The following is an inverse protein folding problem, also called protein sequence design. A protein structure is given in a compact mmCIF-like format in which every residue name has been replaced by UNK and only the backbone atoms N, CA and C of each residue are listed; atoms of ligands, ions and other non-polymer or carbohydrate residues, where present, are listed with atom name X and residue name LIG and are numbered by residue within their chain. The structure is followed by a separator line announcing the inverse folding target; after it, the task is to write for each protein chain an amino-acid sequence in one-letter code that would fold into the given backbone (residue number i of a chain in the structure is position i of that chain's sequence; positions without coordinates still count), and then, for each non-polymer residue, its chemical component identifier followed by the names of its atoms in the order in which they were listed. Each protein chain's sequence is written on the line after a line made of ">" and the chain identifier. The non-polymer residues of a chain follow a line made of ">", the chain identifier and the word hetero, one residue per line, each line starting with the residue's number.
data_IF_207622834039
#
_entry.id   IF_207622834039
#
_cell.length_a   1.000
_cell.length_b   1.000
_cell.length_c   1.000
_cell.angle_alpha   90.00
_cell.angle_beta   90.00
_cell.angle_gamma   90.00
#
_symmetry.space_group_name_H-M   'P 1'
#
loop_
_entity.id
_entity.type
_entity.pdbx_description
1 polymer ?
#
# COMPACT_ATOMS: atom_id res chain seq x y z
N UNK A 1 -23.75 -11.09 16.68
CA UNK A 1 -22.67 -12.04 16.37
C UNK A 1 -22.68 -13.64 15.47
N UNK A 2 -23.10 -13.49 14.44
CA UNK A 2 -23.07 -14.31 13.56
C UNK A 2 -24.03 -15.59 14.03
N UNK A 3 -24.41 -16.24 14.56
CA UNK A 3 -24.83 -17.71 15.64
C UNK A 3 -23.88 -17.99 16.61
N UNK A 4 -22.98 -17.81 17.29
CA UNK A 4 -21.91 -17.85 17.08
C UNK A 4 -22.42 -18.10 19.24
N UNK A 5 -22.48 -19.55 19.75
CA UNK A 5 -22.49 -19.55 21.24
C UNK A 5 -21.36 -18.85 21.83
N UNK A 6 -21.23 -18.17 22.00
CA UNK A 6 -20.30 -17.27 22.74
C UNK A 6 -19.58 -17.95 24.24
N UNK A 7 -20.74 -18.51 25.00
CA UNK A 7 -20.38 -18.92 26.43
C UNK A 7 -19.58 -20.14 26.00
N UNK A 8 -20.17 -21.50 24.99
CA UNK A 8 -19.49 -22.37 24.52
C UNK A 8 -18.20 -22.37 24.31
N UNK A 9 -17.69 -21.61 23.35
CA UNK A 9 -16.70 -20.72 23.17
C UNK A 9 -15.38 -20.46 24.04
N UNK A 10 -15.92 -19.58 24.91
CA UNK A 10 -15.62 -19.06 26.35
C UNK A 10 -14.94 -20.51 27.11
N UNK A 11 -15.85 -21.05 27.61
CA UNK A 11 -15.38 -22.64 28.03
C UNK A 11 -14.62 -23.12 27.49
N UNK A 12 -14.33 -23.27 25.94
CA UNK A 12 -13.49 -24.63 25.35
C UNK A 12 -12.46 -23.51 25.57
N UNK A 13 -12.27 -22.38 25.31
CA UNK A 13 -11.06 -21.69 25.44
C UNK A 13 -10.14 -21.66 26.94
N UNK A 14 -11.09 -21.59 28.05
CA UNK A 14 -10.55 -21.44 29.50
C UNK A 14 -10.09 -22.63 29.58
N UNK A 15 -10.03 -23.93 29.36
CA UNK A 15 -9.03 -25.11 29.47
C UNK A 15 -7.40 -24.74 29.07
N UNK A 16 -7.39 -24.00 28.29
CA UNK A 16 -5.64 -23.62 27.72
C UNK A 16 -5.17 -22.73 28.97
N UNK A 17 -5.89 -21.86 29.35
CA UNK A 17 -5.15 -20.86 30.31
C UNK A 17 -4.38 -21.53 31.56
N UNK A 18 -4.57 -22.72 31.98
CA UNK A 18 -3.43 -23.53 32.98
C UNK A 18 -2.04 -23.87 32.28
N UNK A 19 -1.69 -23.85 30.92
CA UNK A 19 -0.91 -24.01 30.35
C UNK A 19 -0.10 -22.64 29.52
N UNK A 20 -1.01 -21.53 29.80
CA UNK A 20 -0.19 -20.77 29.13
C UNK A 20 0.79 -19.75 30.44
N UNK A 21 2.18 -19.65 29.79
CA UNK A 21 2.88 -18.93 30.96
C UNK A 21 3.43 -17.36 30.17
N UNK A 22 3.00 -17.16 29.31
CA UNK A 22 3.40 -15.50 28.63
C UNK A 22 2.63 -15.38 27.77
N UNK A 23 2.49 -13.97 27.77
CA UNK A 23 1.72 -12.87 26.92
C UNK A 23 2.16 -13.10 25.67
N UNK A 24 2.88 -13.54 25.47
CA UNK A 24 2.88 -14.00 23.70
C UNK A 24 1.60 -15.00 23.43
N UNK A 25 1.55 -16.54 23.72
CA UNK A 25 1.26 -17.23 24.22
C UNK A 25 -0.83 -17.18 24.26
N UNK A 26 -0.78 -16.18 25.53
CA UNK A 26 -2.08 -15.98 25.49
C UNK A 26 -2.76 -14.68 24.77
N UNK A 27 -1.76 -13.72 24.05
CA UNK A 27 -2.66 -12.97 23.08
C UNK A 27 -3.10 -13.54 21.66
N UNK A 28 -2.05 -15.22 21.85
CA UNK A 28 -2.43 -15.84 20.37
C UNK A 28 -4.01 -16.12 20.42
N UNK A 29 -4.24 -17.65 22.47
CA UNK A 29 -5.39 -17.55 22.45
C UNK A 29 -6.30 -16.89 22.78
N UNK A 30 -6.50 -15.72 22.45
CA UNK A 30 -7.53 -14.14 22.77
C UNK A 30 -7.39 -14.17 20.89
N UNK A 31 -6.46 -14.51 20.63
CA UNK A 31 -6.83 -14.26 18.87
C UNK A 31 -6.93 -15.14 18.53
N UNK A 32 -7.41 -16.48 18.66
CA UNK A 32 -8.50 -17.50 18.49
C UNK A 32 -9.66 -17.52 18.78
N UNK A 33 -9.85 -17.28 19.82
CA UNK A 33 -11.06 -16.98 20.52
C UNK A 33 -11.53 -16.70 20.09
N UNK A 34 -11.58 -14.59 19.69
CA UNK A 34 -12.10 -13.51 19.18
C UNK A 34 -12.40 -13.68 17.54
N UNK A 35 -11.33 -14.40 16.98
CA UNK A 35 -11.72 -15.68 15.70
C UNK A 35 -13.06 -16.16 15.71
N UNK A 36 -13.84 -16.75 16.63
CA UNK A 36 -14.85 -18.02 16.43
C UNK A 36 -15.92 -16.47 16.55
N UNK A 37 -16.06 -15.51 16.46
CA UNK A 37 -16.89 -14.42 16.31
C UNK A 37 -17.14 -14.51 15.00
N UNK A 38 -16.39 -15.05 13.68
CA UNK A 38 -16.51 -14.93 12.68
C UNK A 38 -16.93 -13.36 11.88
N UNK A 39 -15.94 -12.69 12.23
CA UNK A 39 -16.18 -11.20 11.78
C UNK A 39 -14.89 -10.52 11.56
N UNK A 40 -14.37 -9.87 10.86
CA UNK A 40 -13.16 -8.46 10.62
C UNK A 40 -12.99 -8.06 11.95
N UNK A 41 -11.88 -7.35 11.65
CA UNK A 41 -11.04 -6.38 12.98
C UNK A 41 -11.29 -6.74 14.62
N UNK A 42 -11.22 -8.32 14.70
CA UNK A 42 -11.36 -8.98 15.72
C UNK A 42 -9.79 -9.45 16.12
N UNK A 43 -9.11 -9.76 17.49
CA UNK A 43 -8.15 -10.49 17.71
C UNK A 43 -7.45 -10.17 18.58
N UNK A 44 -6.43 -10.40 18.77
CA UNK A 44 -5.56 -10.01 20.56
C UNK A 44 -4.14 -9.86 20.14
N UNK A 45 -3.46 -8.79 20.21
CA UNK A 45 -2.44 -8.68 20.26
C UNK A 45 -0.84 -8.27 21.05
N UNK A 46 0.31 -8.81 21.49
CA UNK A 46 0.93 -8.44 22.14
C UNK A 46 2.48 -7.39 21.72
N UNK A 47 2.54 -6.54 22.77
CA UNK A 47 3.76 -5.95 21.87
C UNK A 47 4.58 -5.43 23.15
N UNK A 48 5.29 -6.06 23.24
CA UNK A 48 6.55 -6.21 23.65
C UNK A 48 7.34 -5.05 23.71
N UNK A 49 7.69 -4.26 24.95
CA UNK A 49 8.31 -2.38 24.78
C UNK A 49 9.85 -3.56 24.85
N UNK A 50 10.39 -3.60 23.67
CA UNK A 50 11.86 -4.59 22.93
C UNK A 50 12.54 -3.15 22.68
N UNK A 51 13.27 -2.89 23.69
CA UNK A 51 14.72 -1.91 23.02
C UNK A 51 15.78 -2.89 21.85
N UNK A 52 15.27 -2.63 20.98
CA UNK A 52 15.75 -2.86 19.78
C UNK A 52 16.83 -1.67 19.38
N UNK A 53 18.02 -1.92 18.53
CA UNK A 53 18.85 -1.20 18.11
C UNK A 53 18.03 -1.43 16.31
N UNK A 54 17.15 -0.50 15.58
CA UNK A 54 17.46 -0.81 14.62
C UNK A 54 18.12 -0.84 13.39
N UNK A 55 17.98 -1.80 12.62
CA UNK A 55 18.63 -2.12 11.53
C UNK A 55 18.36 -1.23 10.52
N UNK A 56 19.53 -0.26 9.77
CA UNK A 56 19.52 0.98 8.89
C UNK A 56 19.26 0.50 7.88
N UNK A 57 18.85 0.94 6.55
CA UNK A 57 19.17 0.69 5.48
C UNK A 57 19.75 1.89 4.29
N UNK A 58 20.60 1.49 3.47
CA UNK A 58 21.40 2.12 2.41
C UNK A 58 20.75 2.79 1.51
N UNK A 59 19.26 2.05 1.21
CA UNK A 59 18.69 2.26 -0.13
C UNK A 59 18.96 1.66 -1.26
N UNK A 60 19.56 0.76 -1.54
CA UNK A 60 20.50 0.13 -2.13
C UNK A 60 20.08 -1.56 -2.00
N UNK A 61 19.62 -2.18 -3.58
CA UNK A 61 19.95 -3.25 -3.82
C UNK A 61 21.10 -3.95 -3.64
N UNK A 62 20.65 -5.51 -3.97
CA UNK A 62 22.20 -6.23 -4.39
C UNK A 62 21.57 -7.19 -4.90
N UNK A 63 22.45 -7.64 -5.57
CA UNK A 63 22.90 -9.42 -6.30
C UNK A 63 22.71 -10.34 -5.65
N UNK A 64 22.47 -10.48 -5.18
CA UNK A 64 22.18 -12.90 -4.22
C UNK A 64 23.43 -13.64 -4.66
N UNK A 65 23.21 -13.38 -5.87
CA UNK A 65 23.82 -14.29 -6.86
C UNK A 65 25.20 -14.51 -6.99
N UNK A 66 26.07 -13.28 -6.12
CA UNK A 66 27.45 -12.38 -6.18
C UNK A 66 27.61 -12.90 -5.56
N UNK A 67 29.06 -13.65 -5.78
CA UNK A 67 29.80 -14.42 -4.61
C UNK A 67 31.10 -14.00 -5.02
N UNK A 68 31.82 -13.29 -5.81
CA UNK A 68 33.22 -12.00 -4.90
C UNK A 68 32.68 -11.49 -3.78
N UNK A 69 34.35 -11.00 -2.87
CA UNK A 69 34.10 -9.94 -2.08
C UNK A 69 33.12 -8.78 -1.78
N UNK A 70 32.51 -8.61 -0.89
CA UNK A 70 31.49 -7.72 -0.96
C UNK A 70 30.19 -7.49 -1.74
N UNK A 71 29.27 -6.73 -1.80
CA UNK A 71 27.23 -6.53 -2.05
C UNK A 71 27.30 -5.97 -3.46
N UNK A 72 27.35 -6.79 -4.68
CA UNK A 72 27.07 -6.34 -5.63
C UNK A 72 25.61 -5.15 -5.98
N UNK A 73 26.06 -3.65 -6.56
CA UNK A 73 24.74 -2.83 -6.42
C UNK A 73 23.91 -3.52 -7.72
N UNK A 74 22.49 -3.74 -7.72
CA UNK A 74 21.70 -3.92 -8.47
C UNK A 74 20.83 -2.69 -9.02
N UNK A 75 20.23 -2.05 -7.74
CA UNK A 75 19.91 -0.85 -7.97
C UNK A 75 20.01 0.36 -6.29
N UNK A 76 19.97 1.59 -7.22
CA UNK A 76 20.21 2.62 -6.25
C UNK A 76 18.42 3.52 -5.75
N UNK A 77 17.86 3.26 -5.15
CA UNK A 77 16.41 4.03 -4.77
C UNK A 77 16.44 5.11 -5.02
N UNK A 78 15.94 5.87 -5.21
CA UNK A 78 15.49 6.97 -5.81
C UNK A 78 15.07 8.36 -4.96
N UNK A 79 15.87 9.07 -4.38
CA UNK A 79 15.70 10.01 -2.78
C UNK A 79 16.36 9.02 -1.68
N UNK A 80 16.68 7.97 -2.07
CA UNK A 80 17.84 7.55 -1.13
C UNK A 80 19.11 7.81 -0.51
N UNK A 81 20.08 7.68 0.27
CA UNK A 81 21.41 8.37 0.35
C UNK A 81 22.14 8.43 -0.29
N UNK A 82 22.22 7.53 -1.30
CA UNK A 82 23.09 7.56 -2.36
C UNK A 82 22.63 7.78 -3.28
N UNK A 83 21.41 8.57 -3.70
CA UNK A 83 20.80 8.92 -4.91
C UNK A 83 21.20 10.83 -4.83
N UNK A 84 22.42 11.36 -5.15
CA UNK A 84 21.89 12.17 -4.84
C UNK A 84 23.53 13.02 -6.55
N UNK A 85 23.65 14.38 -6.63
CA UNK A 85 23.98 14.64 -8.24
C UNK A 85 25.38 14.50 -7.76
N UNK A 86 26.28 13.75 -8.31
CA UNK A 86 27.52 13.36 -8.45
C UNK A 86 28.35 12.13 -7.70
N UNK A 87 27.11 11.56 -6.90
CA UNK A 87 27.74 9.87 -6.60
C UNK A 87 27.62 8.68 -7.95
N UNK A 88 28.58 8.58 -7.59
CA UNK A 88 29.42 7.52 -8.54
C UNK A 88 28.49 6.03 -8.38
N UNK A 89 28.12 5.86 -7.00
CA UNK A 89 27.39 4.30 -7.05
C UNK A 89 26.29 4.46 -7.75
N UNK A 90 26.18 3.14 -8.01
CA UNK A 90 25.50 2.68 -9.68
C UNK A 90 25.01 1.20 -9.64
N UNK A 91 24.23 0.52 -10.55
CA UNK A 91 24.23 -0.63 -10.85
C UNK A 91 25.73 -1.40 -11.26
N UNK A 92 26.17 -2.21 -10.48
CA UNK A 92 27.37 -3.28 -10.64
C UNK A 92 28.69 -2.54 -10.11
N UNK A 93 28.70 -1.93 -9.63
CA UNK A 93 29.30 -1.18 -8.13
C UNK A 93 29.35 -2.31 -7.29
N UNK A 94 30.43 -2.40 -6.27
CA UNK A 94 30.34 -3.53 -5.27
C UNK A 94 30.87 -2.58 -3.98
N UNK A 95 29.87 -2.49 -2.78
CA UNK A 95 30.08 -2.43 -1.59
C UNK A 95 31.56 -3.47 -1.10
N UNK A 96 32.38 -2.63 -1.00
CA UNK A 96 33.02 -3.38 0.26
C UNK A 96 33.32 -3.39 1.25
N UNK A 97 32.99 -2.30 2.36
CA UNK A 97 33.20 -2.39 3.73
C UNK A 97 32.08 -1.08 4.01
N UNK A 98 31.95 -1.66 5.63
CA UNK A 98 30.37 -0.20 5.92
C UNK A 98 32.06 -0.05 7.51
N UNK A 99 32.37 1.73 7.42
CA UNK A 99 32.73 1.67 8.54
C UNK A 99 34.27 0.98 8.77
N UNK A 100 34.58 0.72 7.81
CA UNK A 100 36.28 -0.08 7.64
C UNK A 100 35.94 -1.45 7.61
N UNK A 101 34.85 -2.29 8.41
CA UNK A 101 34.79 -3.70 8.23
C UNK A 101 34.56 -4.41 6.91
N UNK A 102 34.87 -5.11 6.33
CA UNK A 102 35.39 -5.95 5.12
C UNK A 102 33.93 -6.87 5.55
N UNK A 103 32.94 -6.58 4.22
CA UNK A 103 32.05 -7.51 4.15
C UNK A 103 32.36 -8.57 2.93
N UNK A 104 32.08 -9.88 3.68
CA UNK A 104 32.60 -11.26 3.22
C UNK A 104 31.36 -12.00 2.86
N UNK A 105 31.01 -13.50 1.90
CA UNK A 105 30.52 -13.78 1.53
C UNK A 105 29.74 -14.86 2.60
N UNK A 106 30.66 -15.15 3.66
CA UNK A 106 29.94 -15.93 4.45
C UNK A 106 29.80 -15.14 5.92
N UNK A 107 29.08 -13.74 5.92
CA UNK A 107 28.82 -12.69 6.77
C UNK A 107 27.78 -12.01 6.86
N UNK A 108 26.95 -12.26 7.30
CA UNK A 108 25.59 -11.10 7.22
C UNK A 108 26.48 -9.76 7.46
N UNK A 109 25.89 -8.91 6.69
CA UNK A 109 26.52 -7.02 6.62
C UNK A 109 25.18 -6.51 7.55
N UNK A 110 23.77 -6.91 7.35
CA UNK A 110 22.99 -6.13 8.21
C UNK A 110 23.05 -5.93 9.80
N UNK A 111 24.15 -6.51 10.33
CA UNK A 111 24.47 -6.07 11.77
C UNK A 111 25.37 -4.79 11.89
N UNK A 112 26.18 -4.50 11.38
CA UNK A 112 26.71 -3.57 10.50
C UNK A 112 26.06 -2.06 10.54
N UNK A 113 24.62 -1.91 10.01
CA UNK A 113 23.78 -1.28 10.09
C UNK A 113 22.94 -1.01 10.98
N UNK A 114 23.09 -1.74 12.71
CA UNK A 114 21.99 -1.62 13.40
C UNK A 114 22.19 -0.63 14.28
N UNK A 115 21.00 0.44 14.82
CA UNK A 115 21.18 1.31 15.46
C UNK A 115 22.27 2.73 14.51
N UNK A 116 22.42 2.39 12.90
CA UNK A 116 22.96 3.80 12.00
C UNK A 116 22.15 4.32 11.20
N UNK A 117 20.72 4.14 11.58
CA UNK A 117 19.22 5.39 11.57
C UNK A 117 19.70 6.77 11.55
N UNK A 118 20.07 7.76 10.52
CA UNK A 118 20.79 9.50 10.80
C UNK A 118 22.34 9.15 11.02
N UNK A 119 23.11 8.28 11.68
CA UNK A 119 24.39 8.71 11.67
C UNK A 119 25.45 8.58 10.60
N UNK A 120 26.18 9.49 10.69
CA UNK A 120 27.45 9.12 9.54
C UNK A 120 27.89 7.54 9.35
N UNK A 121 28.13 6.86 8.11
CA UNK A 121 28.58 6.07 8.08
C UNK A 121 29.48 5.75 6.68
N UNK A 122 30.69 5.27 7.11
CA UNK A 122 31.60 5.33 5.94
C UNK A 122 31.55 4.34 5.15
N UNK A 123 31.27 4.40 3.76
CA UNK A 123 31.30 2.92 2.83
C UNK A 123 32.38 3.16 2.09
N UNK A 124 32.88 1.89 1.80
CA UNK A 124 33.67 1.70 0.33
C UNK A 124 33.37 1.06 -0.56
N UNK A 125 33.47 1.39 -1.50
CA UNK A 125 33.07 0.91 -2.72
C UNK A 125 33.77 0.72 -3.82
N UNK A 126 33.79 -0.25 -5.09
CA UNK A 126 34.73 -0.77 -6.08
C UNK A 126 34.11 -0.27 -7.14
N UNK A 127 34.51 -0.18 -8.13
CA UNK A 127 33.54 -0.20 -9.59
C UNK A 127 34.87 -1.49 -10.50
N UNK A 128 33.85 -2.43 -10.83
CA UNK A 128 34.78 -3.79 -11.38
C UNK A 128 34.93 -3.03 -12.82
N UNK A 129 34.58 -2.15 -13.33
CA UNK A 129 34.91 -1.78 -14.93
C UNK A 129 36.07 -0.65 -15.08
N UNK A 130 35.93 0.44 -14.41
CA UNK A 130 36.95 1.21 -13.87
C UNK A 130 38.06 0.93 -13.51
N UNK A 131 38.17 0.24 -12.16
CA UNK A 131 38.93 -0.43 -11.50
C UNK A 131 39.38 0.49 -10.44
N UNK A 132 38.20 1.78 -10.03
CA UNK A 132 38.34 2.91 -9.24
C UNK A 132 37.81 2.36 -7.83
N UNK A 133 38.40 2.41 -6.65
CA UNK A 133 37.91 2.38 -5.35
C UNK A 133 37.62 4.26 -4.57
N UNK A 134 36.66 4.09 -3.81
CA UNK A 134 36.50 5.57 -3.44
C UNK A 134 35.42 5.54 -2.11
N UNK A 135 35.54 6.06 -1.41
CA UNK A 135 34.50 6.86 -0.04
C UNK A 135 33.57 7.00 -0.10
N UNK A 136 32.25 6.73 0.47
CA UNK A 136 31.02 7.92 0.55
C UNK A 136 30.69 7.82 2.18
N UNK A 137 30.25 9.08 2.62
CA UNK A 137 29.80 9.29 3.71
C UNK A 137 28.52 9.70 3.90
N UNK A 138 27.61 8.57 4.19
CA UNK A 138 26.20 9.03 4.47
C UNK A 138 25.39 9.14 5.35
N UNK A 139 24.25 8.92 5.48
CA UNK A 139 23.30 8.62 6.38
C UNK A 139 22.46 7.75 6.55
N UNK A 140 22.16 6.77 6.27
CA UNK A 140 21.69 5.64 6.67
C UNK A 140 19.87 5.82 6.85
N UNK A 141 18.97 5.29 6.35
CA UNK A 141 17.79 5.79 6.38
C UNK A 141 16.73 4.89 7.25
N UNK A 142 15.65 5.02 8.31
CA UNK A 142 15.30 3.99 8.67
C UNK A 142 14.14 3.10 7.34
N UNK A 143 13.69 1.78 8.15
CA UNK A 143 12.89 1.02 7.43
C UNK A 143 11.93 1.11 7.08
N UNK A 144 11.37 2.40 7.61
CA UNK A 144 9.77 3.10 7.21
C UNK A 144 10.25 4.00 6.40
N UNK A 145 11.37 4.84 5.97
CA UNK A 145 11.37 5.81 4.93
C UNK A 145 11.68 4.34 3.78
N UNK A 146 12.71 3.36 3.86
CA UNK A 146 13.12 2.52 2.62
C UNK A 146 11.60 2.27 2.53
N UNK A 147 10.73 1.86 3.12
CA UNK A 147 9.60 1.42 2.36
C UNK A 147 8.56 2.63 1.86
N UNK A 148 8.58 3.61 2.40
CA UNK A 148 7.94 4.86 1.47
C UNK A 148 8.94 5.35 0.38
N UNK A 149 9.87 5.31 0.14
CA UNK A 149 10.63 5.01 -1.22
C UNK A 149 10.24 4.12 -2.24
N UNK A 150 10.49 2.74 -1.54
CA UNK A 150 9.62 2.08 -2.39
C UNK A 150 8.15 2.03 -3.03
N UNK A 151 7.40 2.42 -2.08
CA UNK A 151 5.76 3.02 -2.73
C UNK A 151 6.06 3.68 -3.52
N UNK A 152 7.22 5.26 -3.48
CA UNK A 152 7.03 6.08 -4.05
C UNK A 152 7.39 5.47 -5.86
N UNK A 153 8.15 4.48 -5.54
CA UNK A 153 8.94 4.05 -6.96
C UNK A 153 7.80 3.20 -7.86
N UNK A 154 6.89 2.53 -7.10
CA UNK A 154 5.80 1.92 -7.78
C UNK A 154 4.56 2.91 -7.79
N UNK A 155 4.03 3.36 -7.26
CA UNK A 155 3.50 4.72 -7.85
C UNK A 155 3.72 5.16 -9.23
N UNK A 156 5.14 5.57 -8.88
CA UNK A 156 5.84 6.35 -10.41
C UNK A 156 5.73 5.38 -11.40
N UNK A 157 6.07 4.12 -11.53
CA UNK A 157 6.05 3.09 -12.50
C UNK A 157 4.50 3.26 -12.82
N UNK A 158 3.81 2.64 -12.06
CA UNK A 158 2.26 2.43 -12.21
C UNK A 158 1.30 3.67 -13.19
N UNK A 159 1.96 4.93 -12.64
CA UNK A 159 1.61 6.01 -13.56
C UNK A 159 2.41 6.68 -14.82
N UNK A 160 3.30 6.05 -15.25
CA UNK A 160 4.02 6.17 -16.49
C UNK A 160 3.82 5.06 -17.58
N UNK A 161 3.40 3.62 -16.57
CA UNK A 161 2.53 2.53 -17.50
C UNK A 161 1.16 3.06 -17.74
N UNK A 162 0.60 3.67 -17.13
CA UNK A 162 -1.11 4.56 -17.84
C UNK A 162 -0.88 5.29 -18.68
N UNK A 163 0.27 6.40 -18.58
CA UNK A 163 0.57 7.11 -19.73
C UNK A 163 0.60 6.95 -20.64
N UNK A 164 1.75 5.38 -20.78
CA UNK A 164 2.42 4.91 -21.98
C UNK A 164 1.47 4.14 -22.77
N UNK A 165 0.32 3.16 -22.18
CA UNK A 165 -0.67 2.55 -22.80
C UNK A 165 -1.39 3.20 -23.33
N UNK A 166 -2.22 4.34 -22.44
CA UNK A 166 -2.88 5.40 -23.15
C UNK A 166 -2.87 6.57 -23.87
N UNK A 167 -1.41 6.65 -24.54
CA UNK A 167 -0.69 7.97 -24.98
C UNK A 167 -0.83 8.92 -24.32
N UNK A 168 -0.75 9.29 -22.93
CA UNK A 168 -1.22 10.35 -22.52
C UNK A 168 -2.87 11.04 -21.97
N UNK A 169 -3.69 10.05 -22.27
CA UNK A 169 -4.90 10.20 -22.42
C UNK A 169 -5.95 10.29 -21.16
N UNK A 170 -4.95 9.55 -20.35
CA UNK A 170 -5.80 8.70 -19.07
C UNK A 170 -4.92 9.27 -17.85
N UNK A 171 -5.36 9.68 -16.78
CA UNK A 171 -4.22 9.74 -15.30
C UNK A 171 -4.14 8.47 -14.68
N UNK A 172 -3.84 8.42 -13.23
CA UNK A 172 -3.66 7.38 -12.56
C UNK A 172 -3.21 7.90 -11.05
N UNK A 173 -4.27 7.64 -10.11
CA UNK A 173 -4.11 8.36 -8.71
C UNK A 173 -4.02 6.78 -7.99
N UNK A 174 -3.18 6.61 -6.89
CA UNK A 174 -3.18 5.85 -5.89
C UNK A 174 -3.62 6.38 -4.41
N UNK A 175 -5.18 5.13 -3.90
CA UNK A 175 -5.17 6.06 -2.46
C UNK A 175 -4.51 4.73 -1.86
N UNK A 176 -3.63 5.25 -0.95
CA UNK A 176 -2.83 4.52 -0.29
C UNK A 176 -3.53 4.04 1.47
N UNK A 177 -4.19 5.00 2.15
CA UNK A 177 -4.70 4.51 2.98
C UNK A 177 -6.41 5.60 2.93
N UNK A 178 -7.50 5.20 3.62
CA UNK A 178 -8.40 5.55 3.55
C UNK A 178 -8.25 6.81 5.00
N UNK A 179 -7.64 7.82 4.41
CA UNK A 179 -6.74 9.03 5.59
C UNK A 179 -7.49 10.22 4.66
N UNK A 180 -7.21 11.74 5.17
CA UNK A 180 -7.57 13.01 4.95
C UNK A 180 -5.89 13.28 4.14
N UNK A 181 -5.11 12.84 4.04
CA UNK A 181 -3.34 12.53 3.76
C UNK A 181 -3.77 12.14 2.44
N UNK A 182 -3.83 11.21 2.02
CA UNK A 182 -4.71 10.28 0.85
C UNK A 182 -5.20 11.04 0.35
N UNK A 183 -6.42 11.64 0.38
CA UNK A 183 -7.69 12.43 -0.33
C UNK A 183 -7.03 13.22 -0.40
N UNK A 184 -6.45 14.39 0.10
CA UNK A 184 -5.78 15.79 -0.71
C UNK A 184 -4.73 15.45 -1.79
N UNK A 185 -4.07 14.65 -2.14
CA UNK A 185 -3.13 13.77 -2.86
C UNK A 185 -4.11 13.82 -4.27
N UNK A 186 -4.89 12.69 -3.65
CA UNK A 186 -6.12 12.24 -4.80
C UNK A 186 -6.31 13.92 -5.31
N UNK A 187 -7.08 14.82 -4.31
CA UNK A 187 -7.55 15.31 -5.16
C UNK A 187 -7.20 16.35 -5.88
N UNK A 188 -5.04 16.95 -5.28
CA UNK A 188 -4.39 17.78 -6.19
C UNK A 188 -4.23 17.12 -7.32
N UNK A 189 -3.92 15.54 -7.41
CA UNK A 189 -3.34 15.11 -8.53
C UNK A 189 -4.76 15.25 -9.89
N UNK A 190 -5.98 14.99 -8.91
CA UNK A 190 -7.14 14.93 -10.59
C UNK A 190 -7.57 16.18 -10.75
N UNK A 191 -7.48 17.17 -9.88
CA UNK A 191 -8.17 18.62 -10.37
C UNK A 191 -7.19 19.47 -11.03
N UNK A 192 -5.83 19.01 -10.82
CA UNK A 192 -4.34 19.53 -11.23
C UNK A 192 -3.36 19.07 -12.11
N UNK A 193 -2.91 17.77 -12.21
CA UNK A 193 -1.76 17.24 -12.01
C UNK A 193 -2.87 16.55 -13.98
N UNK A 194 -3.75 16.18 -13.53
CA UNK A 194 -4.76 14.80 -14.44
C UNK A 194 -5.68 15.86 -14.96
N UNK A 195 -6.12 17.02 -14.79
CA UNK A 195 -7.43 17.53 -15.35
C UNK A 195 -7.79 17.97 -17.06
N UNK A 196 -6.42 17.63 -17.15
CA UNK A 196 -6.20 18.12 -18.79
C UNK A 196 -6.70 15.85 -19.38
N UNK A 197 -6.64 15.20 -18.64
CA UNK A 197 -6.40 14.07 -19.12
C UNK A 197 -8.17 13.79 -19.49
N UNK A 198 -8.65 12.71 -20.18
CA UNK A 198 -9.79 12.13 -21.02
C UNK A 198 -10.58 11.16 -19.79
N UNK A 199 -9.99 10.57 -18.83
CA UNK A 199 -10.10 9.93 -18.06
C UNK A 199 -9.20 9.69 -16.65
N UNK A 200 -9.53 9.05 -15.77
CA UNK A 200 -8.45 8.57 -14.73
C UNK A 200 -8.44 7.47 -14.02
N UNK A 201 -7.81 6.31 -13.91
CA UNK A 201 -7.54 4.81 -13.37
C UNK A 201 -7.76 5.42 -12.17
N UNK A 202 -8.42 4.68 -10.57
CA UNK A 202 -8.15 4.70 -9.15
C UNK A 202 -8.11 3.79 -8.85
N UNK A 203 -6.65 3.58 -8.21
CA UNK A 203 -5.87 2.52 -7.93
C UNK A 203 -6.15 2.51 -6.51
N UNK A 204 -7.35 1.83 -5.48
CA UNK A 204 -7.47 0.94 -4.23
C UNK A 204 -6.93 -0.25 -3.55
N UNK A 205 -6.17 -0.69 -4.38
CA UNK A 205 -4.98 -2.06 -4.40
C UNK A 205 -4.24 -1.90 -2.94
N UNK A 206 -4.22 -2.98 -2.46
CA UNK A 206 -3.39 -2.89 -0.84
C UNK A 206 -3.54 -2.15 0.13
N UNK A 207 -4.78 -1.21 0.39
CA UNK A 207 -5.28 -0.52 0.93
C UNK A 207 -5.45 -0.99 2.35
N UNK A 208 -5.45 -1.04 3.52
CA UNK A 208 -5.48 -1.22 4.25
C UNK A 208 -7.30 -1.05 5.57
N UNK A 209 -8.05 0.18 4.50
CA UNK A 209 -9.21 0.81 5.09
C UNK A 209 -8.55 2.56 6.35
N UNK A 210 -9.51 2.86 6.50
CA UNK A 210 -9.87 3.85 7.48
C UNK A 210 -11.27 4.71 7.62
N UNK A 211 -11.08 5.76 7.02
CA UNK A 211 -12.43 6.37 6.60
C UNK A 211 -12.39 7.63 5.63
N UNK A 212 -12.86 6.91 4.40
CA UNK A 212 -12.02 7.79 3.00
C UNK A 212 -13.99 7.80 2.45
N UNK A 213 -14.20 6.78 2.08
CA UNK A 213 -15.34 6.48 1.24
C UNK A 213 -16.59 7.45 0.98
N UNK A 214 -16.72 8.35 1.49
CA UNK A 214 -17.99 9.10 1.31
C UNK A 214 -17.14 10.09 0.37
N UNK A 215 -15.92 10.65 0.89
CA UNK A 215 -15.23 11.75 0.02
C UNK A 215 -14.74 11.51 -1.15
N UNK A 216 -15.03 10.05 -0.75
CA UNK A 216 -13.97 9.52 -2.78
C UNK A 216 -15.49 9.14 -3.36
N UNK A 217 -16.64 9.03 -2.66
CA UNK A 217 -17.65 9.08 -3.63
C UNK A 217 -18.27 10.32 -4.04
N UNK A 218 -18.42 11.47 -3.12
CA UNK A 218 -18.20 13.05 -3.44
C UNK A 218 -17.47 13.15 -4.70
N UNK A 219 -16.44 13.16 -4.48
CA UNK A 219 -14.94 13.46 -5.45
C UNK A 219 -15.16 13.29 -6.52
N UNK A 220 -15.94 11.65 -6.99
CA UNK A 220 -15.74 10.96 -8.13
C UNK A 220 -17.65 10.99 -9.16
N UNK A 221 -18.53 11.46 -8.02
CA UNK A 221 -20.07 11.05 -8.36
C UNK A 221 -20.39 12.56 -9.21
N UNK A 222 -19.18 13.17 -9.56
CA UNK A 222 -19.93 14.96 -10.24
C UNK A 222 -20.27 14.75 -11.76
N UNK A 223 -21.45 14.84 -12.00
CA UNK A 223 -22.01 15.03 -12.79
C UNK A 223 -22.20 16.62 -13.49
N UNK A 224 -21.67 17.04 -14.71
CA UNK A 224 -21.79 18.04 -15.68
C UNK A 224 -22.87 18.51 -15.62
N UNK A 225 -23.12 20.02 -14.82
CA UNK A 225 -24.62 20.53 -15.07
C UNK A 225 -24.63 21.93 -15.86
N UNK A 226 -23.39 22.81 -15.62
CA UNK A 226 -22.92 24.09 -15.90
C UNK A 226 -21.60 23.95 -17.26
N UNK A 227 -21.30 24.74 -17.61
CA UNK A 227 -20.05 25.34 -18.23
C UNK A 227 -19.82 27.08 -17.54
N UNK A 228 -18.77 27.23 -17.12
CA UNK A 228 -18.69 28.53 -16.86
C UNK A 228 -18.32 28.80 -18.22
N UNK A 229 -18.50 30.20 -18.57
CA UNK A 229 -18.30 31.28 -20.03
C UNK A 229 -17.44 32.51 -19.23
N UNK A 230 -16.28 32.86 -19.58
CA UNK A 230 -15.48 34.03 -19.62
C UNK A 230 -15.24 34.49 -20.66
N UNK A 231 -15.66 35.98 -21.24
CA UNK A 231 -15.91 36.87 -22.18
C UNK A 231 -15.72 35.72 -23.65
N UNK A 232 -17.06 34.81 -23.93
CA UNK A 232 -16.97 33.81 -24.66
C UNK A 232 -16.24 32.90 -24.91
N UNK A 233 -15.08 32.17 -23.38
CA UNK A 233 -14.17 31.43 -24.02
C UNK A 233 -14.65 30.55 -22.80
N UNK A 234 -15.11 29.57 -22.96
CA UNK A 234 -14.96 28.40 -21.91
C UNK A 234 -13.82 28.19 -21.18
N UNK A 235 -14.05 28.40 -19.38
CA UNK A 235 -13.38 28.37 -18.36
C UNK A 235 -12.90 27.34 -18.05
N UNK A 236 -14.14 26.49 -17.25
CA UNK A 236 -14.55 25.18 -16.83
C UNK A 236 -15.81 24.85 -16.38
N UNK A 237 -16.02 23.10 -16.71
CA UNK A 237 -17.09 22.44 -16.51
C UNK A 237 -17.66 23.10 -14.54
N UNK A 238 -18.43 22.57 -14.53
CA UNK A 238 -19.60 22.47 -12.92
C UNK A 238 -20.23 21.21 -12.96
N UNK A 239 -19.52 20.77 -11.67
CA UNK A 239 -19.02 20.93 -10.82
C UNK A 239 -17.38 21.10 -10.84
N UNK A 240 -16.93 22.41 -10.53
CA UNK A 240 -15.77 22.04 -10.63
C UNK A 240 -14.35 21.41 -9.64
N UNK A 241 -14.75 21.46 -8.66
CA UNK A 241 -14.21 20.69 -7.96
C UNK A 241 -14.71 19.24 -7.27
N UNK A 242 -14.86 18.45 -9.29
CA UNK A 242 -14.99 17.16 -8.41
C UNK A 242 -14.69 16.61 -10.09
N UNK A 243 -14.51 15.23 -10.11
CA UNK A 243 -14.05 14.75 -11.02
C UNK A 243 -15.13 14.41 -11.86
N UNK A 244 -15.67 15.10 -13.07
CA UNK A 244 -16.85 15.12 -14.30
C UNK A 244 -16.72 14.32 -15.19
N UNK A 245 -15.56 13.54 -15.43
CA UNK A 245 -14.99 12.30 -16.44
C UNK A 245 -15.09 10.97 -16.39
N UNK A 246 -15.04 10.05 -17.65
CA UNK A 246 -14.54 8.99 -16.91
C UNK A 246 -13.84 8.09 -15.80
N UNK A 247 -13.89 7.36 -15.16
CA UNK A 247 -13.18 6.64 -14.55
C UNK A 247 -13.17 5.63 -14.30
N UNK A 248 -12.35 4.59 -13.67
CA UNK A 248 -12.38 3.11 -13.40
C UNK A 248 -10.86 2.74 -12.31
N UNK A 249 -11.77 1.98 -11.46
CA UNK A 249 -11.34 1.51 -10.09
C UNK A 249 -10.93 0.51 -9.80
N UNK A 250 -9.44 0.08 -9.83
CA UNK A 250 -8.70 -1.17 -9.35
C UNK A 250 -9.09 -1.32 -7.75
N UNK A 251 -9.25 -2.65 -7.67
CA UNK A 251 -9.57 -3.65 -5.95
C UNK A 251 -8.40 -4.62 -6.10
N UNK A 252 -8.18 -5.48 -5.19
CA UNK A 252 -7.54 -6.88 -4.85
C UNK A 252 -7.61 -7.44 -3.61
N UNK A 253 -7.61 -8.66 -3.61
CA UNK A 253 -7.99 -9.39 -2.42
C UNK A 253 -6.84 -8.73 -1.04
N UNK A 254 -6.47 -7.79 -0.78
CA UNK A 254 -5.88 -7.37 0.31
C UNK A 254 -6.34 -5.59 0.27
N UNK A 255 -7.53 -5.32 -0.23
CA UNK A 255 -8.24 -4.33 0.24
C UNK A 255 -8.97 -4.96 1.67
N UNK A 256 -9.09 -3.77 2.78
CA UNK A 256 -9.33 -4.34 3.77
C UNK A 256 -10.48 -3.23 3.99
N UNK A 257 -11.35 -3.30 5.15
CA UNK A 257 -12.27 -2.25 5.78
C UNK A 257 -12.83 -1.38 5.02
N UNK A 258 -12.45 0.32 5.21
CA UNK A 258 -13.00 1.01 4.18
C UNK A 258 -12.55 1.29 3.00
N UNK A 259 -11.41 0.04 2.53
CA UNK A 259 -10.86 -0.01 1.01
C UNK A 259 -11.72 -0.96 0.34
N UNK A 260 -12.75 -2.15 1.46
CA UNK A 260 -14.34 -3.24 0.96
C UNK A 260 -14.53 -1.89 0.36
N UNK A 261 -15.38 -0.51 1.45
CA UNK A 261 -16.71 0.16 1.00
C UNK A 261 -16.50 0.76 -0.15
N UNK A 262 -15.10 1.09 0.06
CA UNK A 262 -15.01 1.82 -1.03
C UNK A 262 -15.45 2.06 -2.88
N UNK A 263 -14.53 0.89 -2.88
CA UNK A 263 -15.16 0.46 -4.44
C UNK A 263 -16.57 -0.38 -4.50
N UNK A 264 -17.31 -0.58 -2.98
CA UNK A 264 -18.51 -1.19 -3.07
C UNK A 264 -19.35 0.06 -3.29
N UNK A 265 -19.49 1.40 -2.70
CA UNK A 265 -19.94 2.71 -3.31
C UNK A 265 -19.64 3.16 -4.66
N UNK A 266 -18.42 2.60 -4.81
CA UNK A 266 -18.15 3.27 -6.50
C UNK A 266 -18.98 2.74 -7.76
N UNK A 267 -19.10 1.43 -7.42
CA UNK A 267 -19.80 0.35 -7.82
C UNK A 267 -21.44 0.68 -7.74
N UNK A 268 -21.62 0.75 -6.60
CA UNK A 268 -23.21 0.69 -6.36
C UNK A 268 -23.82 2.09 -7.12
N UNK A 269 -22.95 2.86 -6.50
CA UNK A 269 -23.30 4.51 -7.00
C UNK A 269 -23.24 4.67 -8.97
N UNK A 270 -23.02 3.39 -9.15
CA UNK A 270 -22.56 3.84 -10.41
C UNK A 270 -21.69 4.41 -11.27
N UNK A 271 -20.55 4.74 -10.66
CA UNK A 271 -19.37 5.95 -11.10
C UNK A 271 -19.19 5.33 -12.39
N UNK A 272 -18.61 4.24 -12.62
CA UNK A 272 -17.65 3.74 -12.63
C UNK A 272 -17.23 1.76 -12.91
N UNK A 273 -16.88 1.33 -13.60
CA UNK A 273 -16.34 0.06 -13.44
C UNK A 273 -15.44 -0.47 -12.70
N UNK A 274 -15.21 -1.38 -11.62
CA UNK A 274 -14.36 -1.97 -10.76
C UNK A 274 -13.46 -3.24 -11.94
N UNK A 275 -12.32 -3.31 -11.50
CA UNK A 275 -11.36 -4.35 -12.15
C UNK A 275 -10.53 -4.80 -11.37
N UNK A 276 -10.17 -6.64 -10.97
CA UNK A 276 -9.34 -6.51 -10.55
C UNK A 276 -9.26 -7.97 -9.55
N UNK A 277 -9.32 -8.47 -8.32
CA UNK A 277 -9.31 -9.73 -8.16
C UNK A 277 -10.60 -9.25 -6.95
N UNK A 278 -11.30 -10.17 -6.31
CA UNK A 278 -12.17 -10.26 -5.07
C UNK A 278 -11.81 -9.58 -4.24
N UNK A 279 -12.69 -9.04 -3.33
CA UNK A 279 -12.32 -7.93 -2.05
C UNK A 279 -12.82 -8.78 -1.01
N UNK A 280 -12.45 -9.16 0.34
CA UNK A 280 -13.11 -9.88 1.21
C UNK A 280 -13.99 -9.32 1.31
N UNK A 281 -14.97 -9.91 2.33
CA UNK A 281 -16.52 -9.39 3.02
C UNK A 281 -15.49 -8.70 4.77
N UNK A 282 -14.84 -7.19 4.47
CA UNK A 282 -14.46 -6.64 5.99
C UNK A 282 -14.82 -5.71 6.16
N UNK A 283 -16.44 -5.22 5.95
CA UNK A 283 -16.88 -3.78 6.59
C UNK A 283 -17.38 -3.76 7.80
N UNK A 284 -16.18 -3.79 8.78
CA UNK A 284 -16.74 -3.15 10.05
C UNK A 284 -15.98 -2.06 10.58
N UNK A 285 -16.40 -1.28 11.97
CA UNK A 285 -15.64 -0.83 12.68
C UNK A 285 -14.66 -1.62 13.90
N UNK A 286 -13.72 -1.35 14.57
CA UNK A 286 -13.14 -1.51 15.57
C UNK A 286 -13.28 -0.65 16.88
N UNK A 287 -13.16 -0.96 18.21
CA UNK A 287 -12.94 -0.60 19.40
C UNK A 287 -11.65 -1.40 19.67
N UNK A 288 -10.51 -0.86 20.00
CA UNK A 288 -9.10 -1.15 20.36
C UNK A 288 -9.38 -1.29 22.02
N UNK A 289 -9.12 -2.38 22.73
CA UNK A 289 -9.08 -1.93 24.56
C UNK A 289 -7.67 -3.07 24.43
N UNK A 290 -7.05 -2.36 25.48
CA UNK A 290 -5.75 -2.64 26.50
C UNK A 290 -6.48 -3.20 27.68
N UNK A 291 -5.41 -3.90 27.55
CA UNK A 291 -5.96 -5.04 29.13
C UNK A 291 -4.73 -4.07 30.27
N UNK A 292 -5.29 -4.77 31.28
CA UNK A 292 -4.54 -4.72 33.09
C UNK A 292 -3.25 -4.33 32.19
N UNK A 293 -2.34 -5.52 31.83
CA UNK A 293 -1.20 -5.59 30.86
C UNK A 293 -1.14 -4.55 29.55
N UNK A 294 -0.42 -3.43 29.85
CA UNK A 294 -0.97 -2.67 28.89
C UNK A 294 0.01 -3.24 27.66
N UNK A 295 0.53 -4.44 27.66
CA UNK A 295 1.49 -5.29 26.49
C UNK A 295 0.64 -5.90 25.76
N UNK A 296 -0.95 -6.07 26.11
CA UNK A 296 -1.82 -6.48 25.80
C UNK A 296 -3.04 -6.13 25.32
N UNK A 297 -3.43 -6.15 23.63
CA UNK A 297 -4.71 -5.19 23.30
C UNK A 297 -5.02 -6.13 22.38
N UNK A 298 -6.78 -6.02 22.49
CA UNK A 298 -7.68 -6.80 22.11
C UNK A 298 -8.66 -6.06 20.89
N UNK A 299 -9.11 -6.07 20.28
CA UNK A 299 -10.24 -5.51 19.11
C UNK A 299 -11.52 -6.06 19.08
N UNK A 300 -12.46 -5.58 19.39
CA UNK A 300 -14.27 -5.92 19.10
C UNK A 300 -14.50 -4.88 18.11
N UNK A 301 -15.23 -5.24 16.95
CA UNK A 301 -15.99 -4.92 16.12
C UNK A 301 -17.18 -4.16 16.47
N UNK A 302 -17.56 -2.95 16.69
CA UNK A 302 -18.84 -2.14 17.10
C UNK A 302 -19.36 -1.47 16.22
N UNK A 303 -19.19 -1.42 14.64
CA UNK A 303 -20.21 -0.68 13.46
C UNK A 303 -19.95 -1.59 12.87
N UNK A 304 -21.53 -2.32 12.37
CA UNK A 304 -21.60 -2.91 11.15
C UNK A 304 -22.20 -2.34 9.74
N UNK A 305 -22.10 -2.10 8.84
CA UNK A 305 -22.68 -1.30 7.47
C UNK A 305 -23.53 -2.44 6.91
N UNK A 306 -24.85 -1.91 6.96
CA UNK A 306 -25.80 -2.57 6.25
C UNK A 306 -26.62 -2.04 5.29
N UNK A 307 -27.00 -2.67 4.18
CA UNK A 307 -27.20 -2.47 2.76
C UNK A 307 -29.11 -2.37 3.28
N UNK A 308 -29.66 -1.48 2.33
CA UNK A 308 -31.41 -1.26 1.92
C UNK A 308 -31.98 -2.80 2.15
N UNK A 309 -31.45 -3.84 1.07
CA UNK A 309 -31.67 -5.03 1.41
C UNK A 309 -31.87 -6.28 3.40
N UNK A 310 -30.98 -4.99 3.81
CA UNK A 310 -31.06 -5.78 5.67
C UNK A 310 -29.51 -6.33 5.28
N UNK A 311 -28.90 -6.35 4.49
CA UNK A 311 -27.65 -7.51 4.40
C UNK A 311 -26.76 -6.38 4.55
N UNK A 312 -26.00 -7.24 5.54
CA UNK A 312 -24.25 -6.59 5.99
C UNK A 312 -23.41 -6.84 4.88
N UNK A 313 -22.70 -5.72 4.75
CA UNK A 313 -21.28 -6.02 4.33
C UNK A 313 -20.11 -6.76 4.57
N UNK A 314 -19.96 -7.37 6.00
CA UNK A 314 -19.08 -7.88 6.67
C UNK A 314 -19.70 -9.33 6.16
N UNK A 315 -18.79 -10.07 5.48
CA UNK A 315 -18.60 -11.46 5.33
C UNK A 315 -19.35 -11.12 4.23
N UNK A 316 -19.50 -10.77 3.13
CA UNK A 316 -19.94 -10.67 1.81
C UNK A 316 -18.79 -10.11 1.20
N UNK A 317 -18.42 -10.97 0.21
CA UNK A 317 -17.28 -10.48 -0.87
C UNK A 317 -17.83 -9.74 -2.17
N UNK A 318 -16.99 -8.47 -2.37
CA UNK A 318 -17.12 -7.47 -3.17
C UNK A 318 -16.29 -8.34 -4.58
N UNK A 319 -17.23 -9.08 -5.87
CA UNK A 319 -16.69 -8.91 -6.87
C UNK A 319 -16.49 -7.61 -7.63
N UNK A 320 -15.92 -7.68 -8.43
CA UNK A 320 -15.18 -7.14 -9.23
C UNK A 320 -16.39 -7.20 -10.44
N UNK A 321 -16.53 -5.87 -11.61
CA UNK A 321 -16.93 -5.85 -13.04
C UNK A 321 -16.23 -6.69 -13.59
N UNK A 322 -14.94 -6.81 -13.64
CA UNK A 322 -14.36 -7.12 -14.78
C UNK A 322 -12.69 -7.76 -13.71
N UNK A 323 -13.16 -9.10 -13.55
CA UNK A 323 -12.05 -10.13 -13.02
C UNK A 323 -10.77 -9.80 -13.79
N UNK A 324 -9.82 -9.73 -12.78
CA UNK A 324 -8.04 -9.84 -13.46
C UNK A 324 -7.69 -10.05 -12.27
N UNK A 325 -6.86 -11.70 -12.38
CA UNK A 325 -5.67 -12.14 -11.13
C UNK A 325 -4.34 -11.22 -11.99
N UNK A 326 -3.73 -10.93 -11.48
CA UNK A 326 -1.82 -10.71 -11.75
C UNK A 326 -1.51 -12.55 -11.14
N UNK A 327 -1.01 -13.00 -11.49
CA UNK A 327 0.25 -13.99 -11.27
C UNK A 327 1.33 -13.85 -11.18
N UNK A 328 1.96 -14.66 -9.98
CA UNK A 328 3.31 -14.03 -9.04
C UNK A 328 4.54 -14.12 -10.18
N UNK A 329 4.64 -14.83 -11.54
CA UNK A 329 5.02 -14.67 -12.30
C UNK A 329 5.37 -13.51 -13.27
N UNK A 330 3.85 -12.64 -13.63
CA UNK A 330 3.62 -11.76 -14.05
C UNK A 330 4.19 -10.60 -13.15
N UNK A 331 4.16 -10.67 -12.14
CA UNK A 331 4.54 -9.49 -11.00
C UNK A 331 5.78 -9.50 -10.77
N UNK A 332 6.68 -10.58 -11.09
CA UNK A 332 8.10 -11.02 -11.23
C UNK A 332 8.91 -10.16 -12.84
N UNK A 333 7.99 -10.15 -13.72
CA UNK A 333 8.09 -9.73 -14.79
C UNK A 333 8.08 -8.18 -14.68
N UNK A 334 7.51 -7.49 -14.10
CA UNK A 334 6.94 -6.16 -13.70
C UNK A 334 6.06 -6.43 -14.61
N UNK A 335 4.97 -7.45 -14.54
CA UNK A 335 4.01 -7.03 -15.42
C UNK A 335 2.68 -6.62 -14.56
N UNK A 336 1.70 -5.79 -15.08
CA UNK A 336 0.64 -5.15 -13.94
C UNK A 336 -0.82 -5.82 -14.97
N UNK A 337 -1.34 -6.92 -14.94
CA UNK A 337 -2.44 -7.14 -16.38
C UNK A 337 -3.95 -6.82 -15.63
N UNK A 338 -3.94 -6.51 -14.06
CA UNK A 338 -5.35 -5.61 -13.59
C UNK A 338 -5.32 -4.19 -14.38
N UNK A 339 -3.49 -3.23 -14.11
CA UNK A 339 -4.12 -2.19 -14.31
C UNK A 339 -3.73 -1.94 -15.80
N UNK A 340 -3.37 -3.32 -16.65
CA UNK A 340 -3.07 -2.76 -17.85
C UNK A 340 -5.00 -3.33 -18.69
N UNK A 341 -5.79 -3.88 -18.34
CA UNK A 341 -7.13 -4.08 -18.10
C UNK A 341 -8.15 -2.67 -18.03
N UNK A 342 -7.81 -2.70 -16.92
CA UNK A 342 -8.18 -1.18 -16.62
C UNK A 342 -8.05 -0.27 -17.56
N UNK A 343 -6.50 0.20 -17.92
CA UNK A 343 -6.62 1.12 -19.08
C UNK A 343 -7.69 0.97 -20.58
N UNK A 344 -7.17 -0.08 -20.88
CA UNK A 344 -7.67 -0.72 -22.06
C UNK A 344 -9.57 -0.49 -21.86
N UNK A 345 -9.90 -0.92 -20.79
CA UNK A 345 -11.40 -1.02 -20.89
C UNK A 345 -12.30 0.76 -20.71
N UNK A 346 -11.08 1.36 -19.80
CA UNK A 346 -11.81 2.86 -19.80
C UNK A 346 -11.08 3.41 -21.24
N UNK A 347 -10.31 3.56 -21.86
CA UNK A 347 -10.12 4.10 -23.23
C UNK A 347 -11.45 3.36 -23.78
N UNK A 348 -11.69 2.28 -23.87
CA UNK A 348 -13.10 1.70 -25.09
C UNK A 348 -14.32 2.44 -24.44
N UNK A 349 -14.34 3.07 -23.21
CA UNK A 349 -15.66 3.21 -22.67
C UNK A 349 -15.56 4.95 -23.06
N UNK A 350 -14.53 5.55 -23.12
CA UNK A 350 -14.34 7.09 -23.70
C UNK A 350 -14.58 6.94 -25.05
N UNK A 351 -14.01 5.81 -25.91
CA UNK A 351 -14.06 5.92 -27.29
C UNK A 351 -15.46 5.88 -28.18
N UNK A 352 -16.29 4.96 -27.29
CA UNK A 352 -17.55 4.89 -27.49
C UNK A 352 -18.61 5.55 -27.40
N UNK A 353 -18.54 6.81 -27.09
CA UNK A 353 -18.72 8.57 -26.34
C UNK A 353 -18.83 9.10 -27.19
#
# INVERSE_FOLDING_TARGET
>A
MHGVNWDAMCANYRRFLPHINNNYDFAIMLSELLGELNVSHTGGRYSPMLKSEPTASLALFFDWNYKGKGMAVTEVIEGGPLDYKGCKVSKGVILEKIDGEEITPDKDCYPMLNGKVGKKTLLSFYNPISKERWEEVVLPISQSTLSTLKYKRWIKQRAEDVKRWSNGRLGYVHIQSMNDGSFRTVYSDILGKYNHCDGIVIDTRFNGGGRLHEDIEVLFSGKKYLTQVIRGAEACDMPSRRWNKPSIMLQCEANYSNAHGTPWVYKTMGIGKVVGAPVPGTMTTVSWETLQDRTLVFGIPIVGYRQENGVYLENCQLEPDILVLNSPESIVKGEDSQLKRAVEELLKEIDSK
#
